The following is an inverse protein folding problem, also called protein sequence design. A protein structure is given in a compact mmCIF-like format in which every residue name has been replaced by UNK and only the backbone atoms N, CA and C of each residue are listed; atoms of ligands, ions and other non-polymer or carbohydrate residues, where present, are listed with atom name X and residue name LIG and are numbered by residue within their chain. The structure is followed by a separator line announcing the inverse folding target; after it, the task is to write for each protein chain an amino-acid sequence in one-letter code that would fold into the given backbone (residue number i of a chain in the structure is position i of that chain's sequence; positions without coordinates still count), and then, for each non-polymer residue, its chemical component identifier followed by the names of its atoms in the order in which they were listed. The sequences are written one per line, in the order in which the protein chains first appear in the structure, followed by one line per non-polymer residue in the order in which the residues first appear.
data_IF_948270193198
#
_entry.id   IF_948270193198
#
_cell.length_a   1.000
_cell.length_b   1.000
_cell.length_c   1.000
_cell.angle_alpha   90.00
_cell.angle_beta   90.00
_cell.angle_gamma   90.00
#
_symmetry.space_group_name_H-M   'P 1'
#
loop_
_entity.id
_entity.type
_entity.pdbx_description
1 polymer ?
#
# COMPACT_ATOMS: atom_id res chain seq x y z
N UNK A 1 3.69 12.44 0.38
CA UNK A 1 4.43 12.05 1.73
C UNK A 1 4.09 13.04 3.05
N UNK A 2 3.61 13.82 3.21
CA UNK A 2 3.15 14.50 4.45
C UNK A 2 2.10 13.80 4.76
N UNK A 3 1.23 13.27 4.50
CA UNK A 3 0.22 12.61 4.68
C UNK A 3 0.62 11.11 5.33
N UNK A 4 1.51 10.43 4.72
CA UNK A 4 2.28 9.34 5.15
C UNK A 4 3.08 9.73 6.76
N UNK A 5 3.96 10.27 6.40
CA UNK A 5 4.16 10.82 7.92
C UNK A 5 3.81 11.02 8.92
N UNK A 6 2.49 12.26 9.02
CA UNK A 6 1.24 11.99 9.63
C UNK A 6 0.70 10.56 10.22
N UNK A 7 0.73 10.07 9.24
CA UNK A 7 -0.18 8.81 9.66
C UNK A 7 1.07 7.53 10.26
N UNK A 8 2.17 8.02 10.23
CA UNK A 8 3.38 7.37 10.73
C UNK A 8 3.93 7.86 11.94
N UNK A 9 3.39 8.69 12.82
CA UNK A 9 3.69 9.82 13.42
C UNK A 9 3.71 8.74 15.10
N UNK A 10 2.28 7.78 15.52
CA UNK A 10 2.04 7.44 16.10
C UNK A 10 3.14 5.91 16.15
N UNK A 11 3.72 5.86 15.33
CA UNK A 11 3.94 4.13 14.80
C UNK A 11 2.89 3.06 15.04
N UNK A 12 1.72 3.73 13.91
CA UNK A 12 0.44 2.62 14.00
C UNK A 12 0.66 1.10 13.75
N UNK A 13 0.10 -0.61 14.28
CA UNK A 13 -0.10 -1.01 13.63
C UNK A 13 -0.65 -1.86 12.11
N UNK A 14 -1.07 -0.58 11.84
CA UNK A 14 -2.49 -0.96 10.57
C UNK A 14 -2.34 0.60 9.74
N UNK A 15 -1.83 0.84 8.86
CA UNK A 15 -2.12 1.70 7.70
C UNK A 15 -3.06 1.38 6.73
N UNK A 16 -4.58 2.02 6.71
CA UNK A 16 -5.26 2.15 5.33
C UNK A 16 -4.81 2.91 4.38
N UNK A 17 -4.58 2.76 3.64
CA UNK A 17 -4.46 3.49 2.42
C UNK A 17 -5.29 3.63 0.95
N UNK A 18 -6.18 4.71 0.95
CA UNK A 18 -7.14 4.19 -0.14
C UNK A 18 -6.41 5.45 -1.38
N UNK A 19 -6.20 4.45 -2.17
CA UNK A 19 -5.49 5.00 -3.48
C UNK A 19 -4.56 6.46 -3.17
N UNK A 20 -3.32 5.91 -2.69
CA UNK A 20 -2.19 6.41 -2.02
C UNK A 20 -1.07 7.41 -3.35
N UNK A 21 -1.43 6.34 -4.62
CA UNK A 21 -0.54 7.32 -5.68
C UNK A 21 -1.89 7.50 -6.72
N UNK A 22 -2.47 8.22 -6.30
CA UNK A 22 -3.56 8.84 -6.65
C UNK A 22 -3.21 10.23 -6.98
N UNK A 23 -2.99 11.04 -8.02
CA UNK A 23 -2.67 12.53 -8.88
C UNK A 23 -1.12 12.62 -8.61
N UNK A 24 -0.41 11.45 -8.88
CA UNK A 24 1.32 11.60 -8.89
C UNK A 24 1.83 10.59 -10.00
N UNK A 25 2.79 11.86 -10.64
CA UNK A 25 3.39 11.01 -11.12
C UNK A 25 4.05 9.34 -10.97
N UNK A 26 4.27 8.64 -12.12
CA UNK A 26 4.97 7.52 -12.06
C UNK A 26 6.54 7.29 -11.03
N UNK A 27 7.59 8.51 -11.36
CA UNK A 27 8.66 8.62 -10.52
C UNK A 27 8.18 8.83 -9.15
N UNK A 28 7.04 9.95 -8.53
CA UNK A 28 6.56 9.94 -7.44
C UNK A 28 6.56 9.06 -6.63
N UNK A 29 5.31 8.40 -7.27
CA UNK A 29 4.29 7.16 -6.81
C UNK A 29 5.47 6.09 -6.50
N UNK A 30 6.65 5.49 -7.46
CA UNK A 30 7.98 5.05 -7.04
C UNK A 30 8.27 4.99 -5.80
N UNK A 31 8.79 6.43 -5.54
CA UNK A 31 9.01 6.81 -4.12
C UNK A 31 8.71 6.81 -3.06
N UNK A 32 7.08 6.70 -3.44
CA UNK A 32 5.84 6.86 -1.73
C UNK A 32 5.86 5.57 -1.75
N UNK A 33 5.74 4.15 -2.91
CA UNK A 33 5.66 2.65 -2.72
C UNK A 33 7.03 2.44 -1.99
N UNK A 34 8.19 2.73 -1.96
CA UNK A 34 9.35 2.47 -1.78
C UNK A 34 9.00 2.57 -0.07
N UNK A 35 9.19 3.88 0.12
CA UNK A 35 9.02 4.29 1.24
C UNK A 35 8.05 3.88 2.37
N UNK A 36 7.22 3.32 2.25
CA UNK A 36 5.69 2.85 2.76
C UNK A 36 6.11 1.16 2.64
N UNK A 37 7.13 0.50 1.99
CA UNK A 37 7.57 -0.62 1.88
C UNK A 37 9.06 -1.18 2.73
N UNK A 38 9.86 0.45 3.45
CA UNK A 38 11.00 0.31 4.09
C UNK A 38 10.24 0.43 5.64
N UNK A 39 9.26 1.68 5.40
CA UNK A 39 8.45 1.33 6.95
C UNK A 39 7.68 0.33 7.50
N UNK A 40 7.05 -0.53 6.28
CA UNK A 40 6.42 -2.08 6.56
C UNK A 40 7.56 -3.21 6.93
N UNK A 41 8.59 -2.78 6.68
CA UNK A 41 9.87 -3.45 6.97
C UNK A 41 10.45 -3.39 8.57
N UNK A 42 11.26 -1.89 8.91
CA UNK A 42 11.30 -1.02 9.95
C UNK A 42 10.61 -1.56 10.75
N UNK A 43 9.03 -0.74 10.81
CA UNK A 43 8.51 -0.59 12.08
C UNK A 43 7.03 -1.31 12.02
N UNK A 44 7.33 -2.44 11.38
CA UNK A 44 6.17 -3.54 11.76
C UNK A 44 5.03 -3.32 11.20
N UNK A 45 4.73 -2.37 10.75
CA UNK A 45 3.52 -1.65 10.52
C UNK A 45 3.07 -2.08 9.00
N UNK A 46 1.73 -2.95 9.21
CA UNK A 46 0.95 -3.66 8.44
C UNK A 46 0.48 -2.00 7.48
N UNK A 47 0.17 -2.47 5.70
CA UNK A 47 -0.53 -1.78 5.06
C UNK A 47 -1.39 -1.90 4.26
N UNK A 48 -2.50 -2.08 4.05
CA UNK A 48 -3.43 -2.40 3.30
C UNK A 48 -3.84 -1.29 2.47
N UNK A 49 -3.70 -1.44 1.00
CA UNK A 49 -3.98 -0.51 0.14
C UNK A 49 -5.35 -1.05 -0.95
N UNK A 50 -5.97 -0.09 -0.95
CA UNK A 50 -6.96 0.20 -1.76
C UNK A 50 -6.44 0.71 -2.67
N UNK A 51 -6.58 -0.60 -4.39
CA UNK A 51 -6.53 0.73 -5.53
C UNK A 51 -6.48 -0.38 -6.45
N UNK A 52 -6.93 0.41 -7.69
CA UNK A 52 -7.00 -0.35 -9.17
C UNK A 52 -5.47 -0.24 -9.91
N UNK A 53 -4.70 1.03 -9.19
CA UNK A 53 -3.35 0.56 -10.19
C UNK A 53 -2.26 -0.65 -10.32
N UNK A 54 -2.22 -1.02 -10.80
CA UNK A 54 -1.15 -2.28 -11.27
C UNK A 54 0.40 -2.26 -10.79
N UNK A 55 0.75 -0.70 -10.78
CA UNK A 55 2.13 -0.32 -10.59
C UNK A 55 2.00 -0.48 -8.97
N UNK A 56 1.31 0.05 -8.12
CA UNK A 56 0.95 0.09 -6.73
C UNK A 56 0.95 -2.02 -6.60
N UNK A 57 -0.19 -2.72 -6.96
CA UNK A 57 -0.12 -4.32 -6.77
C UNK A 57 1.27 -4.64 -7.25
N UNK A 58 2.45 -4.39 -7.99
CA UNK A 58 4.34 -4.65 -8.20
C UNK A 58 4.91 -4.80 -6.86
N UNK A 59 4.45 -4.05 -5.61
CA UNK A 59 4.92 -3.51 -4.41
C UNK A 59 4.51 -4.91 -3.39
N UNK A 60 3.31 -5.31 -3.71
CA UNK A 60 2.60 -6.10 -2.86
C UNK A 60 2.43 -7.33 -2.32
N UNK A 61 2.90 -7.53 -1.25
CA UNK A 61 2.89 -9.82 -1.47
C UNK A 61 1.73 -10.32 -0.81
N UNK A 62 0.73 -9.84 -0.92
CA UNK A 62 -0.89 -9.94 -1.00
C UNK A 62 -1.70 -9.17 -1.40
N UNK A 63 -2.16 -9.80 -2.80
CA UNK A 63 -3.82 -9.08 -3.34
C UNK A 63 -5.08 -9.85 -2.83
N UNK A 64 -6.05 -9.05 -2.19
CA UNK A 64 -7.24 -9.67 -2.23
C UNK A 64 -8.05 -8.90 -2.94
N UNK A 65 -8.94 -9.92 -3.69
CA UNK A 65 -9.98 -8.80 -5.28
C UNK A 65 -11.08 -9.11 -4.89
N UNK A 66 -11.66 -8.10 -4.02
CA UNK A 66 -13.31 -7.79 -4.41
C UNK A 66 -13.99 -7.40 -5.19
N UNK A 67 -15.31 -8.23 -5.64
CA UNK A 67 -16.37 -8.11 -6.67
C UNK A 67 -17.74 -8.00 -5.62
N UNK A 68 -18.50 -7.07 -5.83
CA UNK A 68 -19.68 -7.00 -5.54
C UNK A 68 -19.84 -7.15 -3.77
N UNK A 69 -18.75 -6.33 -3.08
CA UNK A 69 -18.22 -6.68 -1.66
C UNK A 69 -18.30 -7.67 -1.52
N UNK A 70 -17.49 -8.47 -1.94
CA UNK A 70 -17.14 -10.13 -1.81
C UNK A 70 -15.83 -10.59 -2.29
N UNK A 71 -15.01 -11.13 -1.58
CA UNK A 71 -13.65 -11.20 -1.73
C UNK A 71 -13.56 -12.44 -2.71
N UNK A 72 -13.35 -12.61 -3.78
CA UNK A 72 -13.15 -13.89 -4.90
C UNK A 72 -11.95 -14.25 -5.25
N UNK A 73 -10.60 -13.85 -4.80
CA UNK A 73 -9.44 -14.32 -4.45
C UNK A 73 -8.53 -13.24 -3.56
N UNK A 74 -7.57 -14.40 -3.48
CA UNK A 74 -6.83 -13.86 -2.24
C UNK A 74 -5.31 -14.74 -2.51
N UNK A 75 -4.57 -14.04 -3.07
CA UNK A 75 -3.22 -14.60 -3.45
C UNK A 75 -1.93 -13.87 -2.83
N UNK A 76 -1.05 -15.11 -2.50
CA UNK A 76 -0.10 -14.53 -2.17
C UNK A 76 1.18 -14.48 -3.11
N UNK A 77 1.79 -12.85 -3.23
CA UNK A 77 2.20 -12.47 -4.56
C UNK A 77 4.03 -13.14 -3.89
N UNK A 78 4.74 -14.13 -4.50
CA UNK A 78 6.33 -14.19 -4.77
C UNK A 78 6.84 -12.81 -5.62
N UNK A 79 7.55 -12.01 -4.35
CA UNK A 79 8.10 -11.10 -4.78
C UNK A 79 9.90 -11.75 -5.50
#
# INVERSE_FOLDING_TARGET
RVAIARAMVKRPELVLADEPTANLDAKNSHHILRTMEELNRELETTFIFATHDEKVIQYLRRIITLEDGRVVSDERVKQ
#
